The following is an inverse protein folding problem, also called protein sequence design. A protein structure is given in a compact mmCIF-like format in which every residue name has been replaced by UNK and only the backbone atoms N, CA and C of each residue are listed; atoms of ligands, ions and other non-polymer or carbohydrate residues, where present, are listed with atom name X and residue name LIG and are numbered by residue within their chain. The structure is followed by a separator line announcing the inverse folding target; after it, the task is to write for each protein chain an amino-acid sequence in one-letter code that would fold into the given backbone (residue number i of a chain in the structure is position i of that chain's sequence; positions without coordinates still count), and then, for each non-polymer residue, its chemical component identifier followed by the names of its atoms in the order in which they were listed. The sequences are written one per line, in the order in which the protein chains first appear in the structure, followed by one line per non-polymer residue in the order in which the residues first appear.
data_IF_327654698180
#
_entry.id   IF_327654698180
#
_cell.length_a   1.000
_cell.length_b   1.000
_cell.length_c   1.000
_cell.angle_alpha   90.00
_cell.angle_beta   90.00
_cell.angle_gamma   90.00
#
_symmetry.space_group_name_H-M   'P 1'
#
loop_
_entity.id
_entity.type
_entity.pdbx_description
1 polymer ?
#
# COMPACT_ATOMS: atom_id res chain seq x y z
N UNK A 1 13.43 22.75 -8.86
CA UNK A 1 14.23 22.53 -8.13
C UNK A 1 15.47 23.34 -7.61
N UNK A 2 16.43 24.73 -8.52
CA UNK A 2 17.36 25.00 -8.12
C UNK A 2 16.80 26.26 -6.94
N UNK A 3 15.43 26.57 -7.19
CA UNK A 3 15.23 27.47 -6.10
C UNK A 3 14.89 26.99 -4.83
N UNK A 4 14.18 25.32 -4.81
CA UNK A 4 14.23 25.05 -3.87
C UNK A 4 15.37 24.30 -3.42
N UNK A 5 16.63 24.35 -3.46
CA UNK A 5 17.49 23.68 -2.84
C UNK A 5 18.39 24.78 -2.38
N UNK A 6 18.05 26.47 -3.01
CA UNK A 6 18.61 27.34 -2.22
C UNK A 6 17.44 27.86 -0.97
N UNK A 7 16.33 26.92 -0.90
CA UNK A 7 15.63 27.85 -0.11
C UNK A 7 14.86 28.66 -0.43
N UNK A 8 14.83 28.85 -1.39
CA UNK A 8 13.35 30.36 -1.86
C UNK A 8 12.17 29.71 -2.35
N UNK A 9 11.95 28.60 -2.21
CA UNK A 9 10.69 27.95 -1.92
C UNK A 9 10.48 26.82 -1.30
N UNK A 10 9.55 26.73 -0.45
CA UNK A 10 9.43 24.95 0.10
C UNK A 10 9.47 23.91 -1.28
N UNK A 11 10.10 23.08 -0.45
CA UNK A 11 9.86 21.71 -1.28
C UNK A 11 8.46 21.42 -1.46
N UNK A 12 7.91 21.66 -0.68
CA UNK A 12 6.02 21.35 -0.91
C UNK A 12 5.82 22.07 -2.37
N UNK A 13 5.83 23.07 -2.37
CA UNK A 13 5.27 23.99 -3.23
C UNK A 13 6.57 23.54 -4.80
N UNK A 14 7.28 22.47 -4.94
CA UNK A 14 8.04 22.08 -5.91
C UNK A 14 6.88 21.62 -6.72
N UNK A 15 6.01 20.60 -6.36
CA UNK A 15 4.76 20.15 -7.15
C UNK A 15 4.04 21.17 -7.74
N UNK A 16 3.26 22.15 -6.95
CA UNK A 16 2.26 23.47 -7.50
C UNK A 16 3.44 23.96 -9.12
N UNK A 17 4.70 24.78 -8.88
CA UNK A 17 5.88 25.28 -10.02
C UNK A 17 5.91 23.89 -10.79
N UNK A 18 5.85 22.66 -10.79
CA UNK A 18 6.00 21.89 -12.10
C UNK A 18 4.63 21.80 -12.86
N UNK A 19 3.19 22.35 -11.60
CA UNK A 19 1.92 22.19 -12.46
C UNK A 19 1.88 23.36 -13.14
N UNK A 20 2.35 24.61 -12.96
CA UNK A 20 2.64 25.74 -12.98
C UNK A 20 3.42 25.72 -14.50
N UNK A 21 4.25 25.22 -14.40
CA UNK A 21 5.50 25.24 -15.91
C UNK A 21 4.71 24.13 -16.68
N UNK A 22 3.96 23.24 -16.82
CA UNK A 22 3.67 22.11 -17.49
C UNK A 22 2.22 22.15 -17.97
N UNK A 23 1.35 23.49 -16.97
CA UNK A 23 0.36 23.67 -17.58
C UNK A 23 -1.05 22.87 -17.30
N UNK A 24 -0.92 21.85 -16.48
CA UNK A 24 -1.66 20.78 -16.02
C UNK A 24 -1.64 20.55 -14.95
N UNK A 25 -3.16 20.31 -13.94
CA UNK A 25 -2.88 19.80 -12.43
C UNK A 25 -2.18 17.96 -12.57
N UNK A 26 -1.46 18.09 -11.81
CA UNK A 26 -0.79 16.55 -11.59
C UNK A 26 -1.70 15.38 -11.64
N UNK A 27 -3.04 15.55 -11.45
CA UNK A 27 -3.85 14.62 -11.61
C UNK A 27 -4.34 14.44 -13.40
N UNK A 28 -3.74 15.25 -14.12
CA UNK A 28 -3.84 15.17 -15.63
C UNK A 28 -2.79 14.42 -15.99
N UNK A 29 -1.42 14.37 -15.77
CA UNK A 29 -0.22 14.17 -15.78
C UNK A 29 -0.34 12.53 -16.14
N UNK A 30 -0.07 12.63 -17.62
CA UNK A 30 0.00 10.98 -17.78
C UNK A 30 1.41 10.15 -18.05
N UNK A 31 1.10 8.88 -18.25
CA UNK A 31 2.64 8.26 -18.05
C UNK A 31 4.21 8.83 -18.11
N UNK A 32 3.98 8.90 -20.05
CA UNK A 32 5.01 9.37 -20.69
C UNK A 32 5.64 10.46 -20.13
N UNK A 33 4.65 11.63 -19.49
CA UNK A 33 5.17 12.74 -18.57
C UNK A 33 5.69 12.26 -17.65
N UNK A 34 5.72 11.57 -16.96
CA UNK A 34 5.65 11.01 -15.43
C UNK A 34 6.91 10.58 -15.71
N UNK A 35 7.28 9.89 -16.89
CA UNK A 35 8.76 8.85 -16.78
C UNK A 35 9.69 9.88 -17.11
N UNK A 36 9.38 10.73 -18.16
CA UNK A 36 10.80 11.80 -18.32
C UNK A 36 10.80 12.64 -17.04
N UNK A 37 9.94 13.03 -16.16
CA UNK A 37 10.12 13.90 -15.05
C UNK A 37 10.65 12.71 -13.95
N UNK A 38 10.44 11.43 -14.17
CA UNK A 38 10.97 10.82 -13.03
C UNK A 38 12.84 10.39 -13.49
N UNK A 39 12.85 10.20 -14.95
CA UNK A 39 14.69 9.93 -15.43
C UNK A 39 14.79 11.18 -15.07
N UNK A 40 14.67 12.73 -15.45
CA UNK A 40 15.20 14.13 -14.60
C UNK A 40 15.13 14.01 -13.45
N UNK A 41 14.69 13.52 -12.45
CA UNK A 41 14.90 13.43 -11.09
C UNK A 41 15.85 12.69 -11.01
N UNK A 42 15.67 11.50 -10.95
CA UNK A 42 16.91 10.15 -10.99
C UNK A 42 18.46 10.48 -11.31
N UNK A 43 18.40 11.17 -12.80
CA UNK A 43 19.43 11.89 -12.94
C UNK A 43 20.45 12.30 -12.13
N UNK A 44 19.46 13.23 -10.95
CA UNK A 44 20.17 14.36 -10.44
C UNK A 44 20.02 13.99 -8.87
N UNK A 45 19.62 12.49 -8.38
CA UNK A 45 19.96 12.00 -7.26
C UNK A 45 20.80 12.89 -6.33
N UNK A 46 22.35 13.17 -6.93
CA UNK A 46 23.06 13.95 -6.10
C UNK A 46 23.08 14.80 -5.55
N UNK A 47 22.45 15.72 -6.15
CA UNK A 47 21.79 17.16 -5.49
C UNK A 47 20.91 17.52 -4.94
N UNK A 48 19.85 15.76 -4.85
CA UNK A 48 19.19 15.52 -3.71
C UNK A 48 19.66 14.99 -2.31
N UNK A 49 20.82 14.54 -2.37
CA UNK A 49 21.73 13.68 -1.19
C UNK A 49 22.61 14.71 -0.30
N UNK A 50 21.95 16.01 -0.62
CA UNK A 50 22.82 16.99 0.07
C UNK A 50 22.27 16.82 1.65
N UNK A 51 21.25 16.75 2.11
CA UNK A 51 20.41 17.03 3.17
C UNK A 51 18.91 16.39 3.04
N UNK A 52 18.59 15.44 3.82
CA UNK A 52 17.32 14.88 4.42
C UNK A 52 15.81 15.53 3.74
N UNK A 53 15.77 16.81 3.97
CA UNK A 53 14.77 17.72 3.68
C UNK A 53 14.53 17.27 1.83
N UNK A 54 15.39 17.66 1.04
CA UNK A 54 15.79 17.20 0.02
C UNK A 54 15.46 15.55 -0.38
N UNK A 55 15.55 14.78 0.13
CA UNK A 55 15.05 13.38 0.03
C UNK A 55 14.37 13.44 -0.07
N UNK A 56 13.61 14.03 1.16
CA UNK A 56 12.36 13.77 1.23
C UNK A 56 11.51 14.33 -0.18
N UNK A 57 12.09 15.02 -0.68
CA UNK A 57 11.64 15.65 -1.92
C UNK A 57 11.80 14.60 -2.45
N UNK A 58 12.81 13.98 -3.23
CA UNK A 58 13.24 13.01 -3.73
C UNK A 58 12.30 11.78 -3.59
N UNK A 59 12.10 11.43 -2.37
CA UNK A 59 11.07 9.96 -2.51
C UNK A 59 9.52 10.89 -2.92
N UNK A 60 9.35 11.47 -2.35
CA UNK A 60 7.99 12.37 -2.76
C UNK A 60 7.81 12.24 -4.63
N UNK A 61 8.77 12.81 -4.79
CA UNK A 61 8.67 13.18 -6.91
C UNK A 61 8.69 11.46 -7.28
N UNK A 62 9.68 11.07 -7.21
CA UNK A 62 10.15 9.78 -7.72
C UNK A 62 9.00 8.69 -7.60
N UNK A 63 8.40 8.35 -5.87
CA UNK A 63 7.35 7.75 -5.91
C UNK A 63 6.03 7.90 -6.80
N UNK A 64 5.73 9.88 -6.63
CA UNK A 64 4.65 10.04 -7.06
C UNK A 64 4.78 9.49 -8.85
N UNK A 65 6.34 10.64 -9.23
CA UNK A 65 6.16 9.36 -11.13
C UNK A 65 6.55 8.21 -11.26
N UNK A 66 7.07 7.47 -10.81
CA UNK A 66 7.01 6.07 -10.86
C UNK A 66 5.61 4.70 -11.09
N UNK A 67 4.65 5.19 -9.75
CA UNK A 67 3.80 5.05 -9.76
C UNK A 67 2.89 4.15 -10.89
N UNK A 68 2.66 2.77 -11.00
CA UNK A 68 2.70 1.92 -9.86
C UNK A 68 4.24 0.80 -9.49
N UNK A 69 5.01 2.01 -10.70
CA UNK A 69 6.37 0.95 -10.54
C UNK A 69 6.21 -0.51 -11.58
N UNK A 70 5.18 -0.30 -12.58
CA UNK A 70 5.17 -1.18 -13.83
C UNK A 70 4.09 -0.62 -14.61
N UNK A 71 3.84 -1.28 -15.94
CA UNK A 71 2.98 -0.75 -16.85
C UNK A 71 3.50 0.26 -18.02
N UNK A 72 4.46 0.86 -17.74
CA UNK A 72 5.29 1.88 -18.63
C UNK A 72 6.77 0.67 -19.22
N UNK A 73 7.08 1.07 -20.64
CA UNK A 73 8.21 0.91 -20.80
C UNK A 73 9.73 1.11 -20.32
N UNK A 74 10.65 0.59 -19.38
CA UNK A 74 11.69 0.81 -18.98
C UNK A 74 10.93 0.64 -17.16
N UNK A 75 9.91 0.75 -17.02
CA UNK A 75 9.89 0.54 -15.64
C UNK A 75 10.14 -0.21 -14.87
N UNK A 76 11.07 -1.08 -15.06
CA UNK A 76 11.77 -2.36 -14.37
C UNK A 76 13.26 -1.46 -14.08
N UNK A 77 14.12 -1.23 -15.31
CA UNK A 77 15.05 -0.02 -14.26
C UNK A 77 14.88 0.90 -13.75
N UNK A 78 13.80 1.43 -13.80
CA UNK A 78 13.74 2.49 -12.52
C UNK A 78 13.30 2.13 -11.74
N UNK A 79 12.35 1.24 -11.36
CA UNK A 79 12.30 0.33 -10.06
C UNK A 79 13.45 -0.05 -9.32
N UNK A 80 14.44 -0.38 -10.67
CA UNK A 80 15.86 -1.12 -9.94
C UNK A 80 16.78 0.04 -9.17
N UNK A 81 16.61 1.44 -10.02
CA UNK A 81 17.07 2.88 -9.02
C UNK A 81 16.36 3.03 -8.14
N UNK A 82 15.66 2.86 -7.87
CA UNK A 82 14.84 3.56 -6.10
C UNK A 82 15.01 1.98 -5.32
N UNK A 83 15.35 0.98 -6.02
CA UNK A 83 15.43 0.04 -5.13
C UNK A 83 16.89 -0.19 -4.55
N UNK A 84 17.71 0.31 -5.32
CA UNK A 84 19.16 0.97 -4.80
C UNK A 84 19.40 1.36 -3.94
N UNK A 85 18.25 2.43 -3.51
CA UNK A 85 18.70 3.09 -1.93
C UNK A 85 18.43 2.67 -1.05
N UNK A 86 17.69 1.21 -1.21
CA UNK A 86 17.67 0.61 -0.19
C UNK A 86 18.79 -0.15 0.69
N UNK A 87 19.34 0.13 0.18
CA UNK A 87 20.80 -0.73 0.39
C UNK A 87 22.27 0.66 1.33
N UNK A 88 21.18 1.90 0.90
CA UNK A 88 22.02 3.10 1.68
C UNK A 88 21.66 2.83 3.37
N UNK A 89 22.42 3.55 4.17
CA UNK A 89 22.11 3.27 5.59
C UNK A 89 21.92 4.54 5.92
N UNK A 90 20.86 5.36 6.30
CA UNK A 90 19.94 6.99 6.38
C UNK A 90 20.11 6.86 8.03
N UNK A 91 20.69 8.00 8.72
CA UNK A 91 20.59 7.92 10.02
C UNK A 91 20.00 9.14 10.45
N UNK A 92 18.80 9.37 9.66
CA UNK A 92 17.48 9.94 9.98
C UNK A 92 16.95 10.43 11.43
N UNK A 93 16.75 10.57 12.39
CA UNK A 93 16.02 10.69 13.18
C UNK A 93 14.40 11.45 13.12
N UNK A 94 14.21 12.16 11.91
CA UNK A 94 13.04 12.68 11.70
C UNK A 94 12.31 11.54 11.09
N UNK A 95 11.02 11.49 11.64
CA UNK A 95 9.87 10.66 11.43
C UNK A 95 9.46 10.75 10.24
N UNK A 96 9.48 11.79 9.78
CA UNK A 96 8.59 12.57 8.30
C UNK A 96 9.59 12.00 7.40
N UNK A 97 10.91 11.82 7.35
CA UNK A 97 12.06 10.85 6.45
C UNK A 97 11.82 9.64 6.22
N UNK A 98 11.24 9.11 7.26
CA UNK A 98 10.47 7.67 6.80
C UNK A 98 9.11 7.29 6.29
N UNK A 99 8.52 8.60 6.77
CA UNK A 99 6.87 8.41 6.33
C UNK A 99 7.12 8.18 4.98
N UNK A 100 8.10 9.54 4.41
CA UNK A 100 7.68 9.31 2.75
C UNK A 100 8.72 8.22 2.00
N UNK A 101 10.02 7.80 2.78
CA UNK A 101 10.50 6.78 2.61
C UNK A 101 9.33 5.41 2.39
N UNK A 102 8.90 5.17 3.36
CA UNK A 102 7.78 4.05 3.09
C UNK A 102 6.76 4.14 2.28
N UNK A 103 6.44 5.66 1.54
CA UNK A 103 5.06 6.30 1.14
C UNK A 103 5.36 5.48 -0.29
N UNK A 104 6.55 6.25 -0.91
CA UNK A 104 7.47 5.76 -1.79
C UNK A 104 7.64 4.46 -2.51
N UNK A 105 8.14 3.33 -1.34
CA UNK A 105 8.19 2.24 -1.51
C UNK A 105 7.27 1.94 -1.81
N UNK A 106 5.84 2.09 -0.81
CA UNK A 106 4.30 1.60 -1.51
C UNK A 106 4.13 1.61 -2.65
N UNK A 107 4.21 3.33 -2.96
CA UNK A 107 3.81 3.91 -4.46
C UNK A 107 3.84 2.84 -5.26
N UNK A 108 5.26 2.10 -5.78
CA UNK A 108 5.88 1.50 -6.30
C UNK A 108 6.09 -0.23 -5.92
N UNK A 109 5.30 -0.66 -4.91
CA UNK A 109 5.40 -2.01 -4.49
C UNK A 109 5.05 -3.04 -5.74
N UNK A 110 4.28 -2.45 -6.46
CA UNK A 110 4.05 -3.67 -7.48
C UNK A 110 4.93 -3.89 -8.67
N UNK A 111 5.96 -3.04 -8.86
CA UNK A 111 6.87 -3.49 -9.41
C UNK A 111 7.75 -4.04 -9.41
N UNK A 112 7.80 -4.60 -7.99
CA UNK A 112 8.72 -5.15 -6.92
C UNK A 112 8.68 -6.71 -7.14
N UNK A 113 9.66 -7.54 -7.48
CA UNK A 113 10.11 -9.26 -7.79
C UNK A 113 9.62 -9.70 -6.31
N UNK A 114 9.17 -10.90 -6.37
CA UNK A 114 8.66 -11.84 -5.12
C UNK A 114 9.68 -11.65 -3.74
N UNK A 115 11.08 -11.68 -4.47
CA UNK A 115 11.99 -12.08 -3.58
C UNK A 115 12.09 -10.33 -2.40
N UNK A 116 11.89 -9.49 -3.91
CA UNK A 116 12.40 -7.77 -2.90
C UNK A 116 11.04 -7.94 -1.82
N UNK A 117 9.85 -8.30 -2.59
CA UNK A 117 8.45 -8.48 -1.79
C UNK A 117 8.89 -8.87 -0.51
N UNK A 118 8.78 -10.29 -0.32
CA UNK A 118 9.75 -10.87 1.02
C UNK A 118 10.87 -10.37 1.57
N UNK A 119 11.55 -9.81 1.12
CA UNK A 119 12.72 -9.24 1.86
C UNK A 119 12.02 -7.49 2.46
N UNK A 120 10.92 -7.07 1.77
CA UNK A 120 10.40 -6.07 2.52
C UNK A 120 9.43 -6.51 3.66
N UNK A 121 8.99 -7.62 3.57
CA UNK A 121 8.00 -8.05 4.51
C UNK A 121 8.54 -8.78 5.79
N UNK A 122 9.92 -8.99 5.96
CA UNK A 122 10.81 -9.08 7.03
C UNK A 122 10.83 -8.16 7.43
N UNK A 123 11.66 -7.22 6.65
CA UNK A 123 12.07 -5.82 7.33
C UNK A 123 10.74 -5.20 8.17
N UNK A 124 9.98 -5.10 7.71
CA UNK A 124 7.96 -4.40 7.99
C UNK A 124 8.05 -5.54 8.99
N UNK A 125 7.82 -6.79 9.38
CA UNK A 125 7.25 -7.08 10.22
C UNK A 125 8.24 -7.21 11.75
N UNK A 126 9.56 -7.25 11.30
CA UNK A 126 10.13 -6.51 12.65
C UNK A 126 10.16 -5.71 13.33
N UNK A 127 9.75 -3.72 12.36
CA UNK A 127 9.56 -2.89 13.03
C UNK A 127 8.20 -3.26 13.44
N UNK A 128 6.97 -4.06 12.95
CA UNK A 128 5.23 -3.57 13.08
C UNK A 128 5.23 -4.45 14.76
N UNK A 129 6.01 -5.62 14.80
CA UNK A 129 5.58 -6.65 15.84
C UNK A 129 6.47 -7.12 16.64
N UNK A 130 7.94 -7.09 16.42
CA UNK A 130 9.35 -7.18 17.19
C UNK A 130 9.87 -5.96 17.89
N UNK A 131 8.78 -4.93 17.63
CA UNK A 131 9.73 -3.54 17.60
C UNK A 131 10.18 -3.36 19.83
N UNK A 132 9.79 -4.66 20.56
CA UNK A 132 10.31 -4.93 21.74
C UNK A 132 11.83 -4.78 22.11
N UNK A 133 12.02 -6.22 20.93
CA UNK A 133 12.97 -6.72 20.41
C UNK A 133 14.39 -5.48 20.08
N UNK A 134 14.08 -4.19 19.31
CA UNK A 134 14.95 -3.54 18.62
C UNK A 134 15.83 -2.75 19.93
N UNK A 135 15.89 -2.53 21.29
CA UNK A 135 17.01 -2.27 22.36
C UNK A 135 16.43 -0.92 22.15
N UNK A 136 17.21 -0.13 23.41
CA UNK A 136 17.28 1.26 23.82
C UNK A 136 17.84 1.80 22.84
N UNK A 137 18.61 1.71 21.69
CA UNK A 137 19.29 2.41 20.71
C UNK A 137 18.23 2.49 19.27
N UNK A 138 17.30 2.17 19.18
CA UNK A 138 16.46 1.78 17.91
C UNK A 138 15.85 2.93 18.29
N UNK A 139 15.73 3.88 16.87
CA UNK A 139 15.29 5.59 16.65
C UNK A 139 13.13 4.99 16.54
N UNK A 140 12.67 5.46 17.90
CA UNK A 140 11.00 5.75 17.72
C UNK A 140 10.24 5.77 16.47
N UNK A 141 9.45 5.32 16.44
CA UNK A 141 8.58 4.90 14.96
C UNK A 141 7.73 5.74 15.28
N UNK A 142 7.28 7.05 14.94
CA UNK A 142 5.71 8.12 14.89
C UNK A 142 4.84 7.17 14.45
N UNK A 143 3.82 6.80 15.00
CA UNK A 143 2.29 6.84 14.54
C UNK A 143 2.00 7.00 12.90
N UNK A 144 2.63 8.15 12.58
CA UNK A 144 2.20 8.51 10.95
C UNK A 144 2.53 6.92 10.46
N UNK A 145 4.33 7.18 10.79
CA UNK A 145 5.31 6.00 9.80
C UNK A 145 4.89 4.70 10.18
N UNK A 146 4.22 4.12 11.30
CA UNK A 146 4.03 3.01 11.29
C UNK A 146 2.61 2.68 10.69
N UNK A 147 1.64 4.05 10.39
CA UNK A 147 0.62 3.43 9.28
C UNK A 147 1.13 3.37 8.11
N UNK A 148 2.27 3.97 7.65
CA UNK A 148 2.98 3.96 6.05
C UNK A 148 3.32 2.34 5.80
N UNK A 149 4.51 1.82 7.41
CA UNK A 149 4.73 0.45 7.21
C UNK A 149 3.31 -0.75 7.37
N UNK A 150 2.29 -0.12 7.59
CA UNK A 150 1.05 -1.37 8.15
C UNK A 150 0.83 -1.31 6.01
N UNK A 151 0.16 -0.03 5.66
CA UNK A 151 -0.02 0.72 4.00
C UNK A 151 0.79 -0.68 3.25
N UNK A 152 2.26 -0.53 3.41
CA UNK A 152 3.40 -1.29 2.29
C UNK A 152 2.79 -2.31 2.39
N UNK A 153 3.09 -2.92 3.67
CA UNK A 153 2.41 -4.55 4.36
C UNK A 153 1.57 -4.81 3.44
N UNK A 154 0.53 -4.22 3.43
CA UNK A 154 -0.88 -4.56 2.75
C UNK A 154 -0.82 -4.52 1.27
N UNK A 155 -0.04 -4.02 0.74
CA UNK A 155 0.34 -3.76 -1.20
C UNK A 155 1.25 -4.86 -1.31
N UNK A 156 1.96 -5.98 -0.97
CA UNK A 156 2.74 -6.56 -0.66
C UNK A 156 1.98 -8.02 -0.96
N UNK A 157 1.39 -7.62 -2.12
CA UNK A 157 0.31 -9.33 -2.90
C UNK A 157 1.27 -10.45 -3.80
N UNK A 158 2.95 -10.33 -4.04
CA UNK A 158 3.53 -11.47 -4.56
C UNK A 158 4.33 -12.39 -2.75
N UNK A 159 3.78 -12.03 -1.75
CA UNK A 159 4.39 -12.85 -0.86
C UNK A 159 3.70 -14.21 -0.43
N UNK A 160 4.18 -15.30 -0.05
CA UNK A 160 3.64 -16.86 -0.77
C UNK A 160 2.15 -16.34 0.25
N UNK A 161 1.18 -17.42 -0.04
CA UNK A 161 -0.05 -17.60 0.81
C UNK A 161 0.00 -17.71 2.32
N UNK A 162 0.90 -18.74 2.42
CA UNK A 162 1.55 -19.01 4.24
C UNK A 162 2.30 -17.76 4.93
N UNK A 163 2.67 -17.30 4.29
CA UNK A 163 3.45 -15.65 4.96
C UNK A 163 2.03 -14.60 5.14
N UNK A 164 1.13 -14.81 4.54
CA UNK A 164 0.21 -13.99 4.50
C UNK A 164 -0.98 -14.52 5.50
N UNK A 165 -1.31 -16.01 5.34
CA UNK A 165 -1.61 -16.71 6.36
C UNK A 165 -1.17 -16.33 7.77
N UNK A 166 0.67 -16.81 8.18
CA UNK A 166 1.07 -16.34 8.90
C UNK A 166 0.45 -14.99 9.76
N UNK A 167 1.21 -13.94 8.55
CA UNK A 167 0.93 -12.56 9.27
C UNK A 167 -0.62 -11.89 9.48
N UNK A 168 -1.63 -12.39 9.11
CA UNK A 168 -3.00 -12.27 8.79
C UNK A 168 -3.68 -13.13 10.32
N UNK A 169 -3.13 -14.00 11.00
CA UNK A 169 -3.30 -14.65 12.02
C UNK A 169 -2.30 -14.11 13.19
N UNK A 170 -1.38 -13.23 13.04
CA UNK A 170 -1.00 -12.55 13.63
C UNK A 170 -1.88 -11.01 14.35
N UNK A 171 -2.37 -10.74 13.23
CA UNK A 171 -2.86 -9.48 13.27
C UNK A 171 -4.84 -9.82 14.16
N UNK A 172 -4.98 -10.76 13.50
CA UNK A 172 -6.53 -11.51 14.06
C UNK A 172 -6.39 -11.77 15.33
N UNK A 173 -5.05 -12.21 16.16
CA UNK A 173 -5.29 -12.86 17.37
C UNK A 173 -4.63 -11.98 18.55
N UNK A 174 -4.33 -10.62 17.88
CA UNK A 174 -3.89 -9.16 18.82
C UNK A 174 -5.87 -8.76 19.59
N UNK A 175 -5.43 -7.92 20.55
CA UNK A 175 -7.00 -7.35 21.25
C UNK A 175 -7.24 -6.27 20.44
N UNK A 176 -8.54 -6.44 20.27
CA UNK A 176 -9.07 -5.62 19.31
C UNK A 176 -9.15 -3.98 20.10
N UNK A 177 -8.71 -3.73 21.46
CA UNK A 177 -8.48 -2.33 21.80
C UNK A 177 -6.80 -2.23 20.87
N UNK A 178 -6.80 -1.72 20.07
CA UNK A 178 -6.31 -0.85 19.48
C UNK A 178 -6.16 0.69 19.38
N UNK A 179 -5.47 1.09 19.90
CA UNK A 179 -5.62 2.80 20.17
C UNK A 179 -4.34 3.42 18.74
N UNK A 180 -3.28 2.19 18.83
CA UNK A 180 -2.29 2.34 17.99
C UNK A 180 -2.35 1.98 16.42
N UNK A 181 -2.83 0.35 16.40
CA UNK A 181 -2.84 0.09 15.19
C UNK A 181 -4.05 -0.69 14.50
N UNK A 182 -5.19 0.20 14.62
CA UNK A 182 -6.15 -0.11 13.96
C UNK A 182 -6.04 -0.17 12.61
N UNK A 183 -4.98 0.05 11.93
CA UNK A 183 -4.86 -0.23 10.81
C UNK A 183 -4.59 -1.66 10.23
N UNK A 184 -4.00 -2.35 11.27
CA UNK A 184 -3.57 -3.75 10.79
C UNK A 184 -5.20 -4.47 10.46
N UNK A 185 -6.29 -3.91 10.51
CA UNK A 185 -7.38 -4.44 9.94
C UNK A 185 -7.36 -4.04 8.35
N UNK A 186 -7.25 -3.18 7.90
CA UNK A 186 -7.22 -2.56 6.49
C UNK A 186 -5.47 -3.58 5.89
N UNK A 187 -5.00 -3.87 6.79
CA UNK A 187 -3.76 -4.61 5.83
C UNK A 187 -4.75 -5.90 5.86
N UNK A 188 -5.53 -6.39 6.66
CA UNK A 188 -5.99 -7.97 7.19
C UNK A 188 -7.04 -8.50 5.56
N UNK A 189 -7.84 -6.95 5.03
CA UNK A 189 -8.59 -6.93 4.25
C UNK A 189 -7.51 -7.03 3.06
N UNK A 190 -6.33 -6.63 2.61
CA UNK A 190 -5.68 -6.84 1.48
C UNK A 190 -4.67 -8.74 1.33
N UNK A 191 -4.32 -9.02 2.63
CA UNK A 191 -3.73 -10.36 2.68
C UNK A 191 -4.96 -11.10 2.44
N UNK A 192 -6.21 -11.03 3.17
CA UNK A 192 -7.47 -11.95 2.84
C UNK A 192 -7.81 -11.74 1.55
N UNK A 193 -7.55 -10.76 0.65
CA UNK A 193 -8.33 -9.97 0.16
C UNK A 193 -8.71 -11.85 -1.40
N UNK A 194 -10.27 -11.02 -1.37
CA UNK A 194 -10.69 -12.49 -2.55
C UNK A 194 -10.35 -12.15 -4.13
N UNK A 195 -9.60 -10.91 -4.57
CA UNK A 195 -9.31 -10.20 -5.40
C UNK A 195 -7.78 -10.00 -5.40
N UNK A 196 -6.87 -10.62 -5.94
CA UNK A 196 -6.05 -9.78 -6.10
C UNK A 196 -5.54 -9.17 -7.31
N UNK A 197 -4.95 -7.80 -7.37
CA UNK A 197 -4.93 -6.83 -7.81
C UNK A 197 -3.53 -7.19 -8.94
N UNK A 198 -2.48 -7.50 -9.02
CA UNK A 198 -1.35 -7.82 -9.52
C UNK A 198 -0.48 -8.91 -9.16
N UNK A 199 -1.17 -9.87 -8.45
CA UNK A 199 -0.41 -10.69 -7.87
C UNK A 199 -0.86 -11.81 -8.61
N UNK A 200 -0.30 -13.45 -9.18
CA UNK A 200 -1.28 -14.63 -9.40
C UNK A 200 -2.46 -15.01 -8.34
N UNK A 201 -3.27 -15.58 -8.64
CA UNK A 201 -4.53 -15.83 -7.80
C UNK A 201 -3.61 -17.49 -6.80
N UNK A 202 -2.52 -17.87 -6.93
CA UNK A 202 -1.95 -18.52 -6.23
C UNK A 202 -1.47 -18.10 -4.63
N UNK A 203 -1.37 -16.58 -5.20
CA UNK A 203 -0.53 -16.08 -4.14
C UNK A 203 -1.86 -15.73 -2.66
N UNK A 204 -3.61 -16.12 -3.08
CA UNK A 204 -4.10 -15.83 -2.44
C UNK A 204 -4.10 -16.51 -0.89
N UNK A 205 -4.60 -16.58 0.09
CA UNK A 205 -4.83 -17.18 1.53
C UNK A 205 -6.15 -18.27 1.29
N UNK A 206 -6.12 -19.74 1.12
CA UNK A 206 -6.61 -20.45 1.18
C UNK A 206 -8.48 -20.11 1.50
N UNK A 207 -9.78 -20.92 1.33
CA UNK A 207 -10.63 -20.21 1.46
C UNK A 207 -11.26 -20.90 2.92
N UNK A 208 -10.52 -21.53 3.34
CA UNK A 208 -10.67 -22.02 5.27
C UNK A 208 -10.12 -20.72 5.75
N UNK A 209 -8.84 -20.25 5.25
CA UNK A 209 -8.05 -19.35 6.27
C UNK A 209 -9.13 -18.03 6.05
N UNK A 210 -9.40 -17.57 4.72
CA UNK A 210 -10.75 -16.72 4.89
C UNK A 210 -12.15 -17.17 5.73
N UNK A 211 -12.39 -18.01 5.25
CA UNK A 211 -13.52 -18.18 6.26
C UNK A 211 -13.60 -17.69 7.67
N UNK A 212 -12.15 -18.90 8.31
CA UNK A 212 -11.85 -18.35 10.10
C UNK A 212 -11.86 -17.42 10.53
N UNK A 213 -11.26 -16.17 9.70
CA UNK A 213 -11.07 -14.93 9.22
C UNK A 213 -11.88 -14.33 9.81
N UNK A 214 -12.97 -13.99 8.59
CA UNK A 214 -14.13 -13.52 8.54
C UNK A 214 -15.18 -13.75 10.00
N UNK A 215 -15.43 -15.22 10.17
CA UNK A 215 -15.83 -15.66 11.48
C UNK A 215 -14.87 -14.84 12.51
N UNK A 216 -13.72 -15.00 12.75
CA UNK A 216 -13.48 -14.34 14.14
C UNK A 216 -13.68 -12.84 14.00
N UNK A 217 -13.58 -11.97 12.81
CA UNK A 217 -13.83 -10.40 13.04
C UNK A 217 -15.50 -10.32 13.12
N UNK A 218 -16.55 -11.63 12.45
CA UNK A 218 -17.89 -11.01 12.89
C UNK A 218 -18.01 -10.92 14.27
N UNK A 219 -17.68 -11.89 15.15
CA UNK A 219 -17.80 -11.90 16.85
C UNK A 219 -17.57 -10.90 17.47
N UNK A 220 -16.78 -9.98 16.68
CA UNK A 220 -15.78 -8.98 17.05
C UNK A 220 -16.29 -7.37 16.53
N UNK A 221 -17.19 -7.69 15.33
CA UNK A 221 -18.49 -6.46 14.55
C UNK A 221 -18.76 -5.66 15.35
N UNK A 222 -17.58 -4.61 15.98
CA UNK A 222 -18.79 -3.71 16.99
C UNK A 222 -18.94 -2.60 16.07
N UNK A 223 -19.98 -1.80 16.49
CA UNK A 223 -20.36 -0.61 15.39
C UNK A 223 -18.98 0.77 15.71
N UNK A 224 -18.92 1.45 14.24
CA UNK A 224 -18.17 2.43 14.10
C UNK A 224 -16.43 1.97 13.76
N UNK A 225 -16.36 1.06 13.95
CA UNK A 225 -14.66 0.53 13.03
C UNK A 225 -14.74 0.42 11.49
N UNK A 226 -14.64 1.75 11.27
CA UNK A 226 -14.55 1.53 9.33
C UNK A 226 -13.52 0.64 9.05
N UNK A 227 -11.99 0.37 9.39
CA UNK A 227 -11.29 -0.88 9.30
C UNK A 227 -11.60 -2.44 8.86
N UNK A 228 -12.26 -2.29 10.06
CA UNK A 228 -12.85 -3.81 10.44
C UNK A 228 -13.87 -4.10 9.28
N UNK A 229 -14.58 -2.85 8.98
CA UNK A 229 -15.72 -2.98 8.02
C UNK A 229 -15.29 -3.25 6.96
N UNK A 230 -14.09 -2.60 5.80
CA UNK A 230 -13.32 -3.17 5.20
C UNK A 230 -12.83 -4.54 5.03
N UNK A 231 -12.25 -4.85 6.16
CA UNK A 231 -11.53 -6.69 6.21
C UNK A 231 -12.47 -6.79 5.97
N UNK A 232 -13.97 -7.28 6.79
CA UNK A 232 -15.12 -8.50 6.53
C UNK A 232 -15.07 -7.88 5.25
N UNK A 233 -15.80 -6.53 4.23
CA UNK A 233 -15.96 -6.57 2.64
C UNK A 233 -15.00 -7.26 2.51
N UNK A 234 -13.68 -7.09 2.07
CA UNK A 234 -12.75 -7.47 1.34
C UNK A 234 -12.68 -9.14 1.38
N UNK A 235 -12.84 -9.66 2.36
CA UNK A 235 -12.72 -11.08 3.52
C UNK A 235 -14.03 -11.92 2.29
N UNK A 236 -15.29 -10.91 2.36
CA UNK A 236 -16.33 -11.37 2.02
C UNK A 236 -17.05 -11.07 0.48
N UNK A 237 -16.18 -10.40 -0.09
CA UNK A 237 -16.08 -9.96 -1.80
C UNK A 237 -16.28 -11.20 -2.86
N UNK A 238 -17.55 -11.19 -3.52
CA UNK A 238 -17.93 -12.04 -4.16
C UNK A 238 -17.08 -11.95 -5.64
N UNK A 239 -16.54 -13.12 -5.63
CA UNK A 239 -15.75 -13.83 -6.95
C UNK A 239 -16.57 -14.30 -7.89
N UNK A 240 -15.78 -14.52 -8.89
CA UNK A 240 -16.67 -15.53 -10.05
C UNK A 240 -16.25 -17.08 -9.99
N UNK A 241 -15.25 -17.52 -9.27
CA UNK A 241 -14.31 -18.41 -8.30
C UNK A 241 -14.98 -19.07 -7.00
N UNK A 242 -15.81 -19.95 -7.44
CA UNK A 242 -15.99 -20.87 -6.12
C UNK A 242 -15.19 -21.43 -5.16
N UNK A 243 -13.62 -21.96 -5.74
CA UNK A 243 -12.63 -21.98 -5.03
C UNK A 243 -11.76 -20.90 -3.96
N UNK A 244 -12.09 -20.06 -4.30
CA UNK A 244 -11.16 -18.91 -3.44
C UNK A 244 -12.29 -17.95 -2.58
N UNK A 245 -13.92 -18.08 -3.26
CA UNK A 245 -14.96 -17.57 -2.37
C UNK A 245 -15.23 -17.99 -0.80
N UNK A 246 -15.17 -16.95 -0.21
CA UNK A 246 -15.62 -17.86 1.35
C UNK A 246 -16.72 -18.39 1.46
N UNK A 247 -17.56 -18.89 2.26
CA UNK A 247 -18.72 -19.54 2.91
C UNK A 247 -19.88 -18.63 2.56
N UNK A 248 -21.16 -18.99 1.72
CA UNK A 248 -22.11 -18.09 1.61
C UNK A 248 -23.19 -18.00 2.77
N UNK A 249 -23.12 -18.67 3.83
CA UNK A 249 -23.70 -18.02 5.08
C UNK A 249 -22.40 -17.29 5.75
N UNK A 250 -21.72 -17.27 6.13
CA UNK A 250 -20.67 -16.35 6.52
C UNK A 250 -20.51 -14.73 5.63
N UNK A 251 -20.52 -15.20 4.52
CA UNK A 251 -20.78 -14.34 3.99
C UNK A 251 -21.96 -12.95 3.93
N UNK A 252 -23.32 -13.92 4.07
CA UNK A 252 -24.68 -13.60 4.15
C UNK A 252 -24.67 -12.94 5.61
N UNK A 253 -23.73 -13.33 6.45
CA UNK A 253 -23.46 -12.55 8.35
C UNK A 253 -23.48 -11.38 8.11
N UNK A 254 -21.76 -11.29 7.24
CA UNK A 254 -21.36 -9.89 6.82
C UNK A 254 -22.39 -8.91 6.04
N UNK A 255 -23.50 -9.09 5.30
CA UNK A 255 -24.18 -8.73 4.45
C UNK A 255 -25.24 -7.88 5.93
N UNK A 256 -25.66 -9.10 7.12
CA UNK A 256 -26.34 -8.69 7.94
C UNK A 256 -26.25 -7.79 8.60
N UNK A 257 -24.88 -8.05 8.98
CA UNK A 257 -24.35 -7.17 10.07
C UNK A 257 -23.90 -5.41 9.55
N UNK A 258 -23.83 -5.48 8.17
CA UNK A 258 -23.50 -4.23 7.16
C UNK A 258 -24.84 -3.42 7.20
N UNK A 259 -26.19 -4.20 6.64
CA UNK A 259 -26.97 -3.41 6.46
C UNK A 259 -27.81 -3.12 8.19
N UNK A 260 -27.37 -3.99 9.43
CA UNK A 260 -27.74 -3.36 10.59
C UNK A 260 -26.78 -2.32 11.15
N UNK A 261 -25.74 -2.29 10.62
CA UNK A 261 -25.28 -0.45 10.77
C UNK A 261 -25.39 0.29 9.62
N UNK A 262 -26.28 -0.06 9.01
CA UNK A 262 -26.83 0.99 7.77
C UNK A 262 -26.17 1.24 6.82
N UNK A 263 -24.92 0.42 6.20
CA UNK A 263 -23.84 0.93 5.56
C UNK A 263 -24.30 0.92 3.95
N UNK A 264 -23.93 1.99 3.60
CA UNK A 264 -24.50 2.80 2.28
C UNK A 264 -24.62 1.22 1.34
N UNK A 265 -26.04 1.12 -0.04
CA UNK A 265 -25.88 0.31 -1.04
C UNK A 265 -24.40 -0.15 -1.97
N UNK A 266 -22.96 1.29 -1.91
CA UNK A 266 -22.23 1.14 -2.64
C UNK A 266 -20.98 0.59 -2.31
N UNK A 267 -21.03 0.25 -0.52
CA UNK A 267 -20.26 -0.16 0.20
C UNK A 267 -20.83 -1.74 0.15
N UNK A 268 -21.93 -2.51 -0.01
CA UNK A 268 -22.26 -3.78 0.01
C UNK A 268 -22.28 -4.69 -1.33
N UNK A 269 -22.02 -3.56 -2.60
CA UNK A 269 -21.98 -3.83 -3.95
C UNK A 269 -20.48 -4.97 -4.05
N UNK A 270 -19.64 -4.95 -3.57
CA UNK A 270 -18.97 -5.93 -3.94
C UNK A 270 -18.77 -7.36 -2.95
N UNK A 271 -19.73 -6.98 -1.91
CA UNK A 271 -20.15 -8.72 -1.16
C UNK A 271 -21.58 -9.07 -1.91
N UNK A 272 -22.04 -8.60 -2.98
CA UNK A 272 -23.31 -9.22 -3.50
C UNK A 272 -23.16 -9.21 -4.99
N UNK A 273 -22.06 -8.85 -5.93
CA UNK A 273 -21.81 -8.86 -7.09
C UNK A 273 -20.60 -9.25 -7.51
N UNK A 274 -20.02 -9.93 -8.39
CA UNK A 274 -19.17 -10.65 -8.74
C UNK A 274 -18.77 -9.23 -9.60
N UNK A 275 -17.55 -8.56 -9.16
CA UNK A 275 -17.09 -7.53 -10.46
C UNK A 275 -15.33 -7.73 -10.25
N UNK A 276 -14.78 -7.06 -11.72
CA UNK A 276 -13.47 -6.85 -11.68
C UNK A 276 -13.19 -5.52 -10.69
N UNK A 277 -11.66 -5.53 -10.44
CA UNK A 277 -11.22 -4.32 -9.63
C UNK A 277 -11.52 -3.07 -10.73
N UNK A 278 -12.05 -1.64 -10.40
CA UNK A 278 -12.13 -0.74 -11.06
C UNK A 278 -11.03 0.37 -10.99
N UNK A 279 -10.90 1.29 -11.81
CA UNK A 279 -10.03 2.46 -11.14
C UNK A 279 -9.07 2.67 -9.97
N UNK A 280 -10.79 3.04 -9.39
CA UNK A 280 -10.48 3.61 -7.93
C UNK A 280 -10.06 2.44 -6.74
N UNK A 281 -10.21 0.98 -7.39
CA UNK A 281 -9.79 -0.16 -5.96
C UNK A 281 -8.28 -0.19 -6.49
N UNK A 282 -7.62 0.48 -7.86
CA UNK A 282 -6.41 0.19 -7.96
C UNK A 282 -5.41 1.86 -7.57
N UNK A 283 -6.57 2.80 -7.30
CA UNK A 283 -5.62 3.68 -6.70
C UNK A 283 -5.71 4.16 -5.28
N UNK A 284 -6.48 2.76 -4.90
CA UNK A 284 -6.63 2.88 -3.13
C UNK A 284 -5.37 1.66 -2.93
N UNK A 285 -4.69 1.39 -3.68
CA UNK A 285 -3.30 0.34 -3.59
C UNK A 285 -1.97 1.07 -3.59
N UNK A 286 -2.39 2.21 -4.98
CA UNK A 286 -1.08 2.91 -5.05
C UNK A 286 -1.08 3.89 -4.08
N UNK A 287 -2.24 4.50 -3.51
CA UNK A 287 -2.32 5.67 -2.66
C UNK A 287 -2.96 6.70 -3.45
N UNK A 288 -2.88 6.66 -4.62
CA UNK A 288 -3.42 7.76 -5.56
C UNK A 288 -3.64 7.37 -7.06
N UNK A 289 -4.66 7.98 -8.17
CA UNK A 289 -4.82 7.83 -9.65
C UNK A 289 -3.62 7.23 -9.94
N UNK A 290 -4.34 6.10 -10.85
CA UNK A 290 -2.77 6.04 -11.75
C UNK A 290 -3.14 6.65 -12.67
N UNK A 291 -2.28 7.14 -13.54
CA UNK A 291 -1.44 7.93 -14.94
C UNK A 291 -2.19 7.16 -16.16
N UNK A 292 -2.75 8.29 -16.91
CA UNK A 292 -3.03 7.82 -18.01
C UNK A 292 -2.37 6.92 -18.94
N UNK A 293 -2.45 5.77 -19.48
CA UNK A 293 -1.48 5.29 -20.07
C UNK A 293 -0.56 4.07 -19.52
N UNK A 294 -0.93 3.59 -18.35
CA UNK A 294 -0.14 2.75 -17.40
C UNK A 294 -1.34 1.42 -18.26
N UNK A 295 -0.89 0.65 -18.72
CA UNK A 295 -1.05 -0.76 -18.83
C UNK A 295 -0.92 -1.50 -17.36
N UNK A 296 -1.79 -1.62 -16.74
CA UNK A 296 -2.45 -2.74 -15.58
C UNK A 296 -2.23 -4.42 -16.07
N UNK A 297 -1.54 -5.01 -15.47
CA UNK A 297 -1.13 -6.38 -16.17
C UNK A 297 -1.33 -6.70 -14.56
N UNK A 298 -2.12 -7.71 -14.12
CA UNK A 298 -1.68 -9.23 -13.58
C UNK A 298 -1.57 -10.70 -14.08
N UNK A 299 -0.39 -10.81 -13.31
CA UNK A 299 0.05 -12.28 -13.32
C UNK A 299 -0.80 -13.27 -13.58
N UNK A 300 -0.41 -14.07 -14.44
CA UNK A 300 -1.21 -14.88 -15.05
C UNK A 300 -0.55 -16.39 -14.01
#
# INVERSE_FOLDING_TARGET
LTDAFNNKVEYNHVFKGLEEIIGFGRNQWDAPLLRQLFDMFAEREADFNKDYSALNLYFRLTGFCLRPGFGVLGDAARVDKIWALTDNTYKCENAEFWADWWVMLKRISCGFSVERQDFLKSKLENILFDAKKQGKKTREVSRHERNQIWRLLGNLERISAQEKERLGNRIINTPMSYGVDAISLAVLSRLGGRILTYAPDSAMVSKEVADSWAAALLKKAIPGNSYLDTALRELGRKTGDRLVQIDDLIRKDIIDIFKKKQRKNAFLKPLIKAAKLEDNDLAEITGEALPSGVVWVKEG
#
